data_IF_262039168726
#
_entry.id   IF_262039168726
#
_cell.length_a   1.000
_cell.length_b   1.000
_cell.length_c   1.000
_cell.angle_alpha   90.00
_cell.angle_beta   90.00
_cell.angle_gamma   90.00
#
_symmetry.space_group_name_H-M   'P 1'
#
loop_
_entity.id
_entity.type
_entity.pdbx_description
1 polymer ?
#
# COMPACT_ATOMS: atom_id res chain seq x y z
N UNK A 1 -20.83 -43.27 -29.71
CA UNK A 1 -19.25 -43.63 -30.68
C UNK A 1 -17.96 -42.51 -30.68
N UNK A 2 -17.07 -42.35 -30.78
CA UNK A 2 -16.25 -41.29 -31.07
C UNK A 2 -16.36 -41.78 -32.79
N UNK A 3 -16.63 -40.78 -33.45
CA UNK A 3 -16.72 -40.35 -34.87
C UNK A 3 -15.15 -40.96 -35.71
N UNK A 4 -15.45 -41.68 -36.54
CA UNK A 4 -14.03 -42.36 -36.89
C UNK A 4 -13.15 -41.31 -37.44
N UNK A 5 -11.92 -41.60 -37.52
CA UNK A 5 -11.08 -40.55 -37.75
C UNK A 5 -11.26 -40.26 -38.90
N UNK A 6 -11.57 -41.60 -40.33
CA UNK A 6 -11.77 -41.45 -41.35
C UNK A 6 -12.89 -40.78 -41.59
N UNK A 7 -14.37 -40.80 -41.36
CA UNK A 7 -15.41 -40.51 -41.58
C UNK A 7 -15.21 -38.95 -41.21
N UNK A 8 -14.82 -38.21 -40.36
CA UNK A 8 -14.06 -36.72 -39.86
C UNK A 8 -13.44 -36.09 -41.11
N UNK A 9 -12.35 -37.33 -41.98
CA UNK A 9 -11.98 -36.57 -42.80
C UNK A 9 -12.34 -36.34 -44.23
N UNK A 10 -13.61 -37.46 -44.33
CA UNK A 10 -14.27 -37.63 -45.44
C UNK A 10 -15.26 -36.04 -45.49
N UNK A 11 -16.04 -36.01 -44.23
CA UNK A 11 -16.68 -34.78 -43.75
C UNK A 11 -16.00 -33.36 -43.50
N UNK A 12 -15.01 -33.19 -43.82
CA UNK A 12 -14.27 -32.36 -43.68
C UNK A 12 -13.61 -31.49 -45.28
N UNK A 13 -13.21 -32.66 -45.98
CA UNK A 13 -13.11 -32.62 -46.96
C UNK A 13 -13.88 -32.55 -47.76
N UNK A 14 -15.59 -32.37 -47.41
CA UNK A 14 -17.02 -32.22 -48.50
C UNK A 14 -16.83 -30.83 -48.37
N UNK A 15 -16.99 -30.54 -46.62
CA UNK A 15 -17.24 -29.31 -46.15
C UNK A 15 -16.11 -27.74 -46.68
N UNK A 16 -15.03 -28.28 -47.01
CA UNK A 16 -13.97 -27.66 -48.05
C UNK A 16 -14.39 -27.11 -48.83
N UNK A 17 -15.23 -28.32 -49.72
CA UNK A 17 -15.45 -28.04 -51.40
C UNK A 17 -16.91 -27.91 -51.42
N UNK A 18 -17.35 -26.80 -50.50
CA UNK A 18 -18.95 -26.21 -50.33
C UNK A 18 -20.19 -27.34 -50.61
N UNK A 19 -19.65 -28.26 -49.86
CA UNK A 19 -20.48 -29.97 -49.80
C UNK A 19 -21.28 -30.82 -51.28
N UNK A 20 -20.04 -30.15 -52.56
CA UNK A 20 -20.36 -30.82 -53.74
C UNK A 20 -19.89 -32.57 -54.15
N UNK A 21 -19.03 -32.68 -52.71
CA UNK A 21 -18.38 -33.74 -53.07
C UNK A 21 -18.90 -35.16 -52.40
N UNK A 22 -20.11 -34.97 -51.45
CA UNK A 22 -20.96 -35.99 -51.26
C UNK A 22 -22.26 -35.67 -51.26
N UNK A 23 -22.74 -36.86 -51.84
CA UNK A 23 -24.21 -36.73 -52.29
C UNK A 23 -24.98 -36.50 -50.79
N UNK A 24 -26.28 -36.17 -50.82
CA UNK A 24 -26.81 -35.47 -49.73
C UNK A 24 -27.34 -36.81 -49.00
N UNK A 25 -27.39 -37.88 -49.53
CA UNK A 25 -27.48 -39.15 -49.04
C UNK A 25 -26.69 -39.66 -48.22
N UNK A 26 -25.70 -39.81 -48.93
CA UNK A 26 -24.26 -40.25 -48.24
C UNK A 26 -23.78 -39.06 -46.86
N UNK A 27 -23.88 -38.02 -47.07
CA UNK A 27 -24.04 -36.92 -45.98
C UNK A 27 -24.67 -37.68 -44.80
N UNK A 28 -25.74 -37.71 -44.94
CA UNK A 28 -27.13 -38.24 -43.97
C UNK A 28 -26.53 -39.49 -43.61
N UNK A 29 -26.37 -40.68 -44.39
CA UNK A 29 -25.74 -41.85 -44.17
C UNK A 29 -24.64 -41.92 -43.17
N UNK A 30 -23.11 -40.74 -43.32
CA UNK A 30 -22.58 -40.28 -42.18
C UNK A 30 -22.80 -39.99 -40.93
N UNK A 31 -23.68 -38.96 -41.13
CA UNK A 31 -24.48 -38.62 -39.52
C UNK A 31 -25.31 -39.85 -39.30
N UNK A 32 -26.27 -40.77 -39.75
CA UNK A 32 -26.53 -41.32 -39.09
C UNK A 32 -25.69 -42.59 -38.28
N UNK A 33 -25.08 -43.15 -39.01
CA UNK A 33 -24.00 -43.86 -39.03
C UNK A 33 -23.22 -43.62 -37.21
N UNK A 34 -23.47 -42.40 -37.03
CA UNK A 34 -22.64 -41.83 -35.98
C UNK A 34 -23.67 -41.01 -34.25
N UNK A 35 -25.00 -41.18 -35.27
CA UNK A 35 -25.92 -40.80 -34.25
C UNK A 35 -26.33 -41.75 -33.05
N UNK A 36 -26.14 -41.47 -31.63
CA UNK A 36 -26.42 -42.05 -30.58
C UNK A 36 -27.37 -43.11 -30.83
N UNK A 37 -27.63 -44.49 -30.64
CA UNK A 37 -29.07 -44.80 -30.47
C UNK A 37 -30.35 -44.11 -29.65
N UNK A 38 -31.42 -44.31 -29.71
CA UNK A 38 -32.24 -43.38 -29.29
C UNK A 38 -32.61 -44.04 -28.10
N UNK A 39 -32.56 -45.62 -27.92
CA UNK A 39 -33.35 -46.52 -26.81
C UNK A 39 -33.03 -47.38 -26.11
N UNK A 40 -31.75 -47.83 -26.27
CA UNK A 40 -31.10 -48.81 -25.60
C UNK A 40 -30.50 -48.33 -24.39
N UNK A 41 -30.97 -48.61 -23.16
CA UNK A 41 -30.10 -48.49 -21.73
C UNK A 41 -28.15 -49.08 -21.93
N UNK A 42 -27.65 -48.31 -21.14
CA UNK A 42 -26.55 -48.53 -21.64
C UNK A 42 -26.00 -49.75 -21.98
N UNK A 43 -25.23 -50.29 -22.69
CA UNK A 43 -25.12 -51.92 -22.92
C UNK A 43 -23.89 -52.00 -21.81
N UNK A 44 -24.70 -53.19 -20.85
CA UNK A 44 -22.61 -53.07 -20.04
C UNK A 44 -21.80 -53.65 -20.74
N UNK A 45 -20.92 -52.45 -21.28
CA UNK A 45 -19.81 -52.85 -21.74
C UNK A 45 -19.22 -54.31 -20.84
N UNK A 46 -18.83 -55.42 -21.32
CA UNK A 46 -17.85 -56.34 -20.61
C UNK A 46 -16.88 -55.42 -20.85
N UNK A 47 -16.53 -55.42 -19.34
CA UNK A 47 -14.77 -54.59 -19.51
C UNK A 47 -14.16 -55.66 -19.68
N UNK A 48 -13.85 -55.50 -21.22
CA UNK A 48 -12.83 -55.84 -21.44
C UNK A 48 -11.46 -55.48 -20.49
N UNK A 49 -10.76 -56.05 -19.89
CA UNK A 49 -9.48 -55.82 -19.49
C UNK A 49 -8.34 -55.53 -20.09
N UNK A 50 -9.12 -54.09 -20.52
CA UNK A 50 -7.87 -53.12 -21.20
C UNK A 50 -6.52 -52.65 -20.02
N UNK A 51 -5.86 -53.58 -20.51
CA UNK A 51 -4.73 -53.36 -19.15
C UNK A 51 -4.46 -51.78 -18.93
N UNK A 52 -5.04 -52.11 -17.67
CA UNK A 52 -4.42 -50.78 -16.27
C UNK A 52 -3.83 -50.16 -17.07
N UNK A 53 -3.73 -49.25 -17.40
CA UNK A 53 -2.71 -48.24 -18.29
C UNK A 53 -1.50 -47.75 -17.19
N UNK A 54 0.09 -48.42 -16.93
CA UNK A 54 1.01 -48.59 -16.08
C UNK A 54 1.10 -46.62 -16.03
N UNK A 55 0.03 -46.04 -16.20
CA UNK A 55 0.51 -44.58 -16.39
C UNK A 55 -0.04 -43.73 -14.62
N UNK A 56 -0.25 -45.05 -13.63
CA UNK A 56 -0.34 -43.92 -12.48
C UNK A 56 1.24 -43.87 -11.68
N UNK A 57 2.16 -44.80 -11.90
CA UNK A 57 3.39 -45.22 -11.38
C UNK A 57 4.62 -43.84 -11.79
N UNK A 58 4.69 -43.46 -12.90
CA UNK A 58 5.31 -42.73 -13.77
C UNK A 58 4.70 -41.38 -13.39
N UNK A 59 3.62 -41.15 -13.50
CA UNK A 59 2.49 -40.17 -13.22
C UNK A 59 2.79 -39.43 -11.76
N UNK A 60 2.53 -40.66 -10.88
CA UNK A 60 3.20 -40.03 -9.21
C UNK A 60 4.37 -39.77 -8.90
N UNK A 61 5.68 -40.95 -9.76
CA UNK A 61 7.18 -40.45 -9.31
C UNK A 61 6.73 -38.94 -10.10
N UNK A 62 6.76 -38.74 -11.28
CA UNK A 62 6.97 -37.08 -11.59
C UNK A 62 6.33 -35.91 -10.69
N UNK A 63 5.13 -36.76 -9.78
CA UNK A 63 4.49 -35.18 -9.59
C UNK A 63 5.35 -35.66 -7.78
N UNK A 64 5.90 -36.60 -7.59
CA UNK A 64 6.36 -36.92 -6.01
C UNK A 64 7.81 -36.06 -6.45
N UNK A 65 8.27 -36.06 -7.60
CA UNK A 65 9.61 -35.85 -7.76
C UNK A 65 9.30 -34.17 -7.91
N UNK A 66 8.21 -33.29 -8.70
CA UNK A 66 7.75 -31.84 -8.53
C UNK A 66 7.54 -31.43 -7.12
N UNK A 67 6.79 -32.09 -6.26
CA UNK A 67 6.56 -31.98 -4.94
C UNK A 67 7.98 -31.73 -4.22
N UNK A 68 8.74 -32.67 -3.93
CA UNK A 68 9.73 -33.05 -3.33
C UNK A 68 10.94 -31.42 -3.68
N UNK A 69 11.00 -31.65 -5.18
CA UNK A 69 11.89 -30.14 -5.89
C UNK A 69 11.62 -28.93 -5.06
N UNK A 70 9.97 -28.70 -5.50
CA UNK A 70 8.94 -27.76 -4.74
C UNK A 70 9.34 -27.65 -3.02
N UNK A 71 9.03 -28.90 -2.23
CA UNK A 71 9.82 -28.45 -0.96
C UNK A 71 10.82 -28.31 -0.75
N UNK A 72 11.89 -29.06 -1.56
CA UNK A 72 13.25 -28.25 -1.45
C UNK A 72 13.68 -27.03 -1.49
N UNK A 73 12.95 -26.24 -2.49
CA UNK A 73 12.84 -24.88 -2.89
C UNK A 73 12.40 -24.26 -1.69
N UNK A 74 11.04 -24.41 -1.37
CA UNK A 74 10.52 -23.83 -0.19
C UNK A 74 11.15 -24.00 0.83
N UNK A 75 11.78 -24.81 1.27
CA UNK A 75 12.62 -24.71 2.27
C UNK A 75 14.27 -24.15 2.42
N UNK A 76 14.20 -24.26 1.78
CA UNK A 76 15.74 -23.17 0.92
C UNK A 76 15.13 -21.45 1.28
N UNK A 77 14.29 -21.12 0.76
CA UNK A 77 13.82 -20.20 0.57
C UNK A 77 13.27 -19.50 1.98
N UNK A 78 12.55 -20.47 2.69
CA UNK A 78 12.07 -19.97 4.08
C UNK A 78 13.14 -20.01 4.73
N UNK A 79 13.87 -20.90 4.88
CA UNK A 79 15.32 -20.96 5.69
C UNK A 79 15.62 -19.50 5.39
N UNK A 80 16.42 -18.75 4.43
CA UNK A 80 16.94 -17.97 4.06
C UNK A 80 16.57 -16.53 4.35
N UNK A 81 15.00 -16.63 3.99
CA UNK A 81 13.71 -15.63 4.73
C UNK A 81 14.20 -15.18 6.21
N UNK A 82 13.76 -16.35 6.65
CA UNK A 82 13.79 -16.24 8.03
C UNK A 82 15.44 -16.02 9.07
N UNK A 83 16.37 -16.55 8.01
CA UNK A 83 18.10 -16.34 8.46
C UNK A 83 18.20 -14.42 8.13
N UNK A 84 18.10 -14.11 7.02
CA UNK A 84 17.72 -12.69 6.78
C UNK A 84 16.83 -11.79 7.61
N UNK A 85 15.64 -12.07 8.50
CA UNK A 85 14.63 -11.40 8.76
C UNK A 85 15.16 -11.63 10.16
N UNK A 86 15.78 -12.64 11.32
CA UNK A 86 16.66 -12.52 12.27
C UNK A 86 17.80 -11.38 12.41
N UNK A 87 18.66 -11.96 11.23
CA UNK A 87 19.50 -10.61 10.76
C UNK A 87 19.41 -9.48 10.89
N UNK A 88 18.43 -8.97 10.19
CA UNK A 88 18.06 -7.40 10.03
C UNK A 88 17.33 -7.18 11.36
N UNK A 89 16.39 -7.49 12.00
CA UNK A 89 15.93 -7.72 13.50
C UNK A 89 17.00 -7.24 14.39
N UNK A 90 18.14 -8.19 14.90
CA UNK A 90 18.88 -8.32 15.53
C UNK A 90 20.00 -6.60 14.89
N UNK A 91 20.41 -6.37 14.13
CA UNK A 91 20.97 -5.75 13.46
C UNK A 91 20.40 -3.99 13.86
N UNK A 92 19.22 -4.12 13.49
CA UNK A 92 18.38 -2.73 13.25
C UNK A 92 17.57 -2.66 14.55
N UNK A 93 17.79 -3.70 16.18
CA UNK A 93 17.80 -3.62 17.55
C UNK A 93 18.78 -3.45 18.19
N UNK A 94 20.28 -3.46 17.64
CA UNK A 94 21.59 -3.24 17.54
C UNK A 94 21.81 -1.53 17.66
N UNK A 95 21.20 -1.12 16.06
CA UNK A 95 21.15 0.40 16.03
C UNK A 95 20.13 0.89 16.46
N UNK A 96 19.17 0.36 17.04
CA UNK A 96 18.09 0.97 17.73
C UNK A 96 18.96 1.63 18.91
N UNK A 97 19.83 0.43 19.91
CA UNK A 97 20.08 0.36 21.70
C UNK A 97 21.14 1.46 20.88
N UNK A 98 21.96 1.80 19.97
CA UNK A 98 23.02 2.48 20.13
C UNK A 98 23.02 3.52 19.73
N UNK A 99 21.41 3.98 19.00
CA UNK A 99 20.97 5.59 18.35
C UNK A 99 20.21 5.54 19.23
N UNK A 100 19.89 4.94 20.46
CA UNK A 100 18.48 5.24 21.27
C UNK A 100 18.94 6.39 22.71
N UNK A 101 20.19 6.31 22.54
CA UNK A 101 20.37 7.40 23.36
C UNK A 101 20.19 8.86 23.24
N UNK A 102 19.54 9.60 21.90
CA UNK A 102 18.75 10.77 21.58
C UNK A 102 17.72 11.39 21.50
N UNK A 103 17.81 11.43 23.11
CA UNK A 103 16.26 12.45 23.64
C UNK A 103 16.94 14.19 23.25
N UNK A 104 18.23 14.28 22.76
CA UNK A 104 18.52 15.57 22.71
C UNK A 104 18.34 16.14 21.06
N UNK A 105 17.79 17.09 21.14
CA UNK A 105 17.76 18.58 19.48
C UNK A 105 18.75 18.17 18.67
N UNK A 106 20.28 18.40 19.94
CA UNK A 106 21.05 18.75 18.60
C UNK A 106 21.68 17.31 18.17
N UNK A 107 21.66 16.24 18.45
CA UNK A 107 21.96 15.54 17.81
C UNK A 107 21.23 15.60 16.67
N UNK A 108 20.02 15.26 16.31
CA UNK A 108 19.44 15.10 15.34
C UNK A 108 19.29 16.22 14.73
N UNK A 109 19.69 17.50 15.14
CA UNK A 109 19.98 18.82 14.15
C UNK A 109 21.56 18.28 13.39
N UNK A 110 22.62 17.53 14.31
CA UNK A 110 23.85 17.30 13.44
C UNK A 110 23.42 16.13 12.52
N UNK A 111 22.58 15.37 12.58
CA UNK A 111 22.23 13.96 11.80
C UNK A 111 21.97 14.69 10.47
N UNK A 112 21.04 15.70 10.41
CA UNK A 112 20.20 16.25 9.60
C UNK A 112 21.10 17.54 9.10
N UNK A 113 21.96 18.40 9.41
CA UNK A 113 22.54 19.21 8.58
C UNK A 113 23.58 18.66 7.41
N UNK A 114 24.06 17.68 7.57
CA UNK A 114 24.47 17.63 6.15
C UNK A 114 23.64 17.14 5.46
N UNK A 115 22.46 17.03 5.28
CA UNK A 115 21.67 16.13 3.97
C UNK A 115 21.42 17.85 2.57
N UNK A 116 22.05 17.28 1.66
CA UNK A 116 22.23 18.49 0.41
C UNK A 116 20.37 19.14 0.06
N UNK A 117 19.52 18.19 0.95
CA UNK A 117 17.99 18.60 0.32
C UNK A 117 17.30 17.70 1.52
N UNK A 118 16.31 18.51 2.19
CA UNK A 118 15.39 18.11 3.43
C UNK A 118 14.16 18.33 2.32
N UNK A 119 13.02 17.32 3.19
CA UNK A 119 11.76 17.47 2.56
C UNK A 119 10.79 18.43 3.08
N UNK A 120 9.85 19.47 1.91
CA UNK A 120 9.32 20.30 2.82
C UNK A 120 8.11 20.05 3.40
N UNK A 121 7.40 19.12 2.96
CA UNK A 121 6.21 17.90 3.39
C UNK A 121 6.92 16.43 3.62
N UNK A 122 6.80 16.33 5.02
CA UNK A 122 7.12 14.54 5.18
C UNK A 122 5.40 13.82 5.89
N UNK A 123 5.36 13.02 5.59
CA UNK A 123 4.37 12.27 5.79
C UNK A 123 4.91 10.90 6.34
N UNK A 124 3.79 10.29 6.65
CA UNK A 124 4.27 8.70 7.93
C UNK A 124 3.30 7.99 7.95
N UNK A 125 3.42 6.99 8.01
CA UNK A 125 1.92 5.79 8.06
C UNK A 125 2.26 5.11 9.61
N UNK A 126 1.32 5.34 10.45
CA UNK A 126 1.76 4.38 11.52
C UNK A 126 0.46 3.62 11.80
N UNK A 127 0.68 2.26 12.30
CA UNK A 127 -0.04 1.45 12.40
C UNK A 127 -0.84 1.30 13.53
N UNK A 128 -2.24 0.73 13.99
CA UNK A 128 -2.91 0.30 14.57
C UNK A 128 -2.01 -0.87 15.40
N UNK A 129 -1.96 -1.37 16.10
CA UNK A 129 -1.34 -2.94 16.48
C UNK A 129 -2.97 -3.90 17.01
N UNK A 130 -3.28 -4.72 15.79
CA UNK A 130 -4.78 -5.62 16.04
C UNK A 130 -4.46 -6.72 17.55
N UNK A 131 -3.76 -6.42 17.73
CA UNK A 131 -3.03 -7.58 18.89
C UNK A 131 -3.09 -6.75 20.23
N UNK A 132 -3.30 -5.64 20.25
CA UNK A 132 -3.06 -4.96 21.57
C UNK A 132 -4.40 -4.63 22.74
N UNK A 133 -4.48 -4.70 23.28
CA UNK A 133 -5.80 -3.25 24.16
C UNK A 133 -5.45 -1.95 23.39
N UNK A 134 -6.94 -1.82 22.84
CA UNK A 134 -7.11 -0.54 22.14
C UNK A 134 -6.64 1.01 22.87
N UNK A 135 -6.88 0.84 24.36
CA UNK A 135 -6.39 2.08 24.77
C UNK A 135 -4.67 2.02 25.47
N UNK A 136 -3.96 1.02 25.49
CA UNK A 136 -2.79 0.99 25.14
C UNK A 136 -2.01 1.23 24.09
N UNK A 137 -2.67 0.60 22.64
CA UNK A 137 -2.50 1.18 21.59
C UNK A 137 -2.40 2.62 21.10
N UNK A 138 -3.57 3.27 21.42
CA UNK A 138 -3.78 5.06 21.44
C UNK A 138 -2.69 5.44 22.18
N UNK A 139 -2.19 5.06 23.36
CA UNK A 139 -1.24 5.65 24.02
C UNK A 139 -0.31 6.16 23.33
N UNK A 140 0.13 4.86 22.87
CA UNK A 140 1.37 4.09 22.16
C UNK A 140 1.41 5.17 20.73
N UNK A 141 0.41 5.09 19.93
CA UNK A 141 -0.03 5.95 18.31
C UNK A 141 -0.04 7.63 19.09
N UNK A 142 0.21 7.85 20.17
CA UNK A 142 -0.19 9.43 20.21
C UNK A 142 1.39 9.57 20.57
N UNK A 143 2.29 8.89 21.50
CA UNK A 143 3.74 8.80 21.37
C UNK A 143 4.25 8.56 20.52
N UNK A 144 4.24 8.01 19.72
CA UNK A 144 4.80 7.82 18.38
C UNK A 144 4.59 8.76 17.60
N UNK A 145 3.20 9.63 17.20
CA UNK A 145 2.85 11.08 16.55
C UNK A 145 3.78 11.85 17.10
N UNK A 146 3.85 12.05 18.56
CA UNK A 146 4.63 12.91 19.32
C UNK A 146 6.54 12.83 19.08
N UNK A 147 6.91 11.94 18.81
CA UNK A 147 8.35 11.63 18.64
C UNK A 147 8.58 11.79 17.08
N UNK A 148 7.81 11.52 16.20
CA UNK A 148 8.23 11.72 15.28
C UNK A 148 7.67 13.40 14.87
N UNK A 149 6.63 14.09 15.35
CA UNK A 149 6.32 15.89 15.32
C UNK A 149 7.99 16.65 15.86
N UNK A 150 8.50 15.52 17.62
CA UNK A 150 9.95 16.46 17.60
C UNK A 150 11.04 16.28 16.52
N UNK A 151 11.00 14.20 15.77
CA UNK A 151 12.27 14.75 14.92
C UNK A 151 11.72 15.73 14.21
N UNK A 152 10.94 15.63 13.71
CA UNK A 152 10.53 16.61 12.26
C UNK A 152 10.84 18.32 12.87
N UNK A 153 10.47 18.78 13.25
CA UNK A 153 10.72 19.75 13.95
C UNK A 153 12.34 19.86 14.31
N UNK A 154 12.87 19.12 14.94
CA UNK A 154 14.53 18.75 15.15
C UNK A 154 15.00 19.05 13.48
N UNK A 155 14.60 18.40 12.90
CA UNK A 155 15.22 18.53 11.26
C UNK A 155 14.61 19.30 10.53
N UNK A 156 14.30 20.65 11.05
CA UNK A 156 13.66 21.59 10.53
C UNK A 156 12.66 21.87 9.29
N UNK A 157 11.60 20.40 9.21
CA UNK A 157 10.91 20.55 8.29
C UNK A 157 9.26 20.74 8.76
N UNK A 158 8.89 21.92 8.40
CA UNK A 158 7.96 22.61 8.72
C UNK A 158 6.49 21.95 8.27
N UNK A 159 6.27 21.04 7.81
CA UNK A 159 5.13 20.33 7.79
C UNK A 159 4.95 18.40 7.74
N UNK A 160 4.27 18.01 8.74
CA UNK A 160 4.24 16.71 8.69
C UNK A 160 2.98 16.12 8.89
N UNK A 161 2.27 15.09 8.15
CA UNK A 161 0.88 14.30 7.62
C UNK A 161 1.38 13.20 8.56
N UNK A 162 0.38 12.64 9.22
CA UNK A 162 0.49 11.68 10.27
C UNK A 162 -0.80 11.12 9.76
N UNK A 163 -0.69 9.78 8.71
CA UNK A 163 -1.54 8.89 8.45
C UNK A 163 -1.88 7.81 9.36
N UNK A 164 -2.89 7.08 10.05
CA UNK A 164 -3.69 6.11 10.68
C UNK A 164 -5.01 5.83 9.90
N UNK A 165 -5.14 4.53 9.78
CA UNK A 165 -6.06 3.84 8.77
C UNK A 165 -7.49 4.06 9.66
N UNK A 166 -7.90 4.29 10.77
CA UNK A 166 -9.09 4.23 11.68
C UNK A 166 -9.49 5.42 11.86
N UNK A 167 -8.57 6.05 11.95
CA UNK A 167 -9.02 7.77 12.42
C UNK A 167 -9.15 8.11 13.71
N UNK A 168 -8.49 6.94 14.70
CA UNK A 168 -8.31 7.14 15.96
C UNK A 168 -7.63 8.23 16.63
N UNK A 169 -6.40 8.89 15.91
CA UNK A 169 -5.37 10.13 15.94
C UNK A 169 -6.47 10.98 16.08
N UNK A 170 -7.16 11.29 14.88
CA UNK A 170 -7.98 12.57 14.50
C UNK A 170 -9.09 12.65 15.66
N UNK A 171 -9.89 11.46 16.12
CA UNK A 171 -10.82 11.71 17.74
C UNK A 171 -10.20 12.33 18.62
N UNK A 172 -8.62 12.04 18.95
CA UNK A 172 -8.17 12.38 20.25
C UNK A 172 -7.32 13.89 19.65
N UNK A 173 -7.30 14.61 18.66
CA UNK A 173 -6.52 15.67 18.66
C UNK A 173 -6.11 16.63 19.48
N UNK A 174 -6.59 17.08 20.89
CA UNK A 174 -6.23 18.05 21.90
C UNK A 174 -5.11 16.89 22.71
N UNK A 175 -5.02 15.50 23.13
CA UNK A 175 -4.50 14.85 23.68
C UNK A 175 -3.32 14.83 22.57
N UNK A 176 -3.19 14.46 21.19
CA UNK A 176 -1.79 14.41 20.67
C UNK A 176 -1.57 15.99 20.87
N UNK A 177 -1.94 17.17 20.20
CA UNK A 177 -1.51 18.39 20.90
C UNK A 177 -0.68 18.12 21.89
N UNK A 178 -1.29 18.36 23.40
CA UNK A 178 -0.85 17.79 24.41
C UNK A 178 0.45 17.26 24.21
N UNK A 179 0.11 16.29 24.50
CA UNK A 179 1.63 15.39 23.73
C UNK A 179 2.76 15.47 23.53
N UNK A 180 2.80 16.14 22.01
CA UNK A 180 3.52 16.66 21.01
C UNK A 180 4.53 18.02 21.76
N UNK A 181 3.34 18.98 22.78
CA UNK A 181 3.68 20.23 23.59
C UNK A 181 4.55 19.80 24.43
N UNK A 182 4.15 18.49 24.88
CA UNK A 182 4.79 18.15 26.40
C UNK A 182 6.85 17.46 25.90
N UNK A 183 6.56 16.75 24.84
CA UNK A 183 8.09 16.42 24.06
C UNK A 183 8.41 17.59 23.64
N UNK A 184 7.98 18.93 23.14
CA UNK A 184 8.41 19.86 22.70
C UNK A 184 8.84 20.58 23.81
N UNK A 185 8.61 20.31 25.21
CA UNK A 185 9.38 21.17 26.11
C UNK A 185 10.06 20.51 26.80
N UNK A 186 10.38 19.43 26.48
CA UNK A 186 11.24 17.92 26.88
C UNK A 186 12.41 18.16 25.81
N UNK A 187 12.37 18.46 24.59
CA UNK A 187 13.24 18.43 23.97
C UNK A 187 13.85 20.31 24.00
N UNK A 188 13.47 21.17 23.48
CA UNK A 188 13.49 22.39 23.26
C UNK A 188 13.58 23.86 24.59
N UNK A 189 13.24 22.98 25.95
CA UNK A 189 12.94 23.40 26.95
C UNK A 189 11.66 24.63 26.49
N UNK A 190 11.79 25.89 27.22
CA UNK A 190 10.91 26.76 26.96
C UNK A 190 11.50 27.89 25.45
N UNK A 191 11.98 27.46 24.80
CA UNK A 191 11.88 28.29 23.30
C UNK A 191 11.46 26.89 22.35
N UNK A 192 10.13 26.46 22.41
CA UNK A 192 9.76 25.49 21.12
C UNK A 192 9.21 26.11 20.03
N UNK A 193 9.19 25.32 18.82
CA UNK A 193 8.67 25.79 17.48
C UNK A 193 7.43 26.02 17.92
N UNK A 194 6.36 26.44 17.55
CA UNK A 194 4.59 26.91 17.40
C UNK A 194 4.16 25.63 16.93
N UNK A 195 3.08 25.15 17.07
CA UNK A 195 2.58 24.43 16.79
C UNK A 195 1.02 24.23 16.18
N UNK A 196 0.92 24.10 15.14
CA UNK A 196 -0.86 23.46 14.93
C UNK A 196 -1.06 22.11 14.22
N UNK A 197 -2.11 22.24 14.98
CA UNK A 197 -2.49 20.18 14.66
C UNK A 197 -3.88 20.48 13.67
N UNK A 198 -4.33 20.35 12.64
CA UNK A 198 -5.16 20.17 11.90
C UNK A 198 -5.64 18.33 11.45
N UNK A 199 -7.03 18.54 11.14
CA UNK A 199 -7.48 17.54 10.62
C UNK A 199 -8.44 17.96 9.61
N UNK A 200 -8.87 17.17 8.49
CA UNK A 200 -9.85 17.43 7.73
C UNK A 200 -11.36 17.35 8.41
N UNK A 201 -12.15 18.19 7.94
CA UNK A 201 -13.38 18.22 8.99
C UNK A 201 -13.66 18.65 10.34
N UNK A 202 -12.32 19.11 11.13
CA UNK A 202 -12.36 19.39 12.05
C UNK A 202 -11.67 20.42 12.57
N UNK A 203 -11.93 21.14 13.99
CA UNK A 203 -11.66 22.54 13.96
C UNK A 203 -10.31 22.55 14.05
N UNK A 204 -9.07 23.23 13.84
CA UNK A 204 -7.53 23.76 14.18
C UNK A 204 -7.47 23.91 15.70
N UNK A 205 -6.80 22.69 16.01
CA UNK A 205 -6.01 23.10 17.61
C UNK A 205 -4.48 23.74 17.01
N UNK A 206 -4.33 24.92 17.77
CA UNK A 206 -3.25 25.59 17.71
C UNK A 206 -2.51 26.42 18.79
N UNK A 207 -0.93 26.76 18.85
CA UNK A 207 -0.86 27.44 19.74
C UNK A 207 -1.01 28.87 19.64
N UNK A 208 -1.92 29.56 21.12
CA UNK A 208 -2.55 30.95 20.96
C UNK A 208 -1.26 31.35 20.28
N UNK A 209 -1.78 32.73 19.76
CA UNK A 209 -0.99 33.49 18.95
C UNK A 209 -0.39 34.81 19.99
N UNK A 210 -0.13 34.84 20.76
CA UNK A 210 0.57 35.18 21.83
C UNK A 210 1.60 34.44 21.90
N UNK A 211 1.80 33.54 21.85
CA UNK A 211 3.50 32.55 21.67
C UNK A 211 3.51 32.11 20.07
N UNK A 212 2.77 32.61 19.53
CA UNK A 212 3.35 32.20 17.73
C UNK A 212 4.25 33.22 17.52
N UNK A 213 5.36 34.11 17.87
CA UNK A 213 6.13 35.38 18.04
C UNK A 213 6.95 34.66 18.09
N UNK A 214 7.83 32.83 18.40
CA UNK A 214 8.70 32.38 18.25
C UNK A 214 9.86 32.10 17.27
N UNK A 215 10.70 32.79 17.44
CA UNK A 215 12.18 32.67 16.12
C UNK A 215 12.53 31.10 16.34
N UNK A 216 11.67 30.36 16.79
CA UNK A 216 12.55 28.41 16.54
C UNK A 216 11.40 28.39 15.40
N UNK A 217 10.23 28.75 14.91
CA UNK A 217 9.70 28.63 13.50
C UNK A 217 8.43 27.66 13.97
N UNK A 218 7.67 26.93 12.65
CA UNK A 218 6.44 26.67 13.15
C UNK A 218 6.31 25.60 12.37
N UNK A 219 5.67 24.07 13.11
CA UNK A 219 5.29 23.03 12.64
C UNK A 219 3.95 22.60 12.28
N UNK A 220 3.57 22.87 11.18
CA UNK A 220 2.01 22.23 10.79
C UNK A 220 2.00 20.34 10.60
N UNK A 221 1.17 20.29 11.59
CA UNK A 221 0.54 18.72 12.22
C UNK A 221 -0.98 18.77 11.03
N UNK A 222 -0.80 17.59 10.31
CA UNK A 222 -2.16 17.21 9.56
C UNK A 222 -2.27 15.65 9.97
N UNK A 223 -3.68 15.57 10.45
CA UNK A 223 -4.00 14.24 11.12
C UNK A 223 -4.66 13.47 9.75
N UNK A 224 -4.51 12.80 9.46
CA UNK A 224 -5.29 11.65 8.03
C UNK A 224 -5.51 10.47 8.50
N UNK A 225 -6.87 10.11 7.85
CA UNK A 225 -7.28 9.00 8.07
C UNK A 225 -7.89 8.11 6.46
N UNK A 226 -8.01 6.91 6.26
CA UNK A 226 -8.46 6.05 4.90
C UNK A 226 -9.74 6.52 4.42
N UNK A 227 -10.35 7.55 5.37
CA UNK A 227 -11.57 8.44 4.71
C UNK A 227 -11.16 9.67 4.21
N UNK A 228 -9.84 10.23 4.59
CA UNK A 228 -9.66 11.12 3.91
C UNK A 228 -8.89 10.84 2.18
N UNK A 229 -8.93 10.04 1.98
CA UNK A 229 -8.22 9.14 0.77
C UNK A 229 -9.52 9.24 -0.45
N UNK A 230 -9.92 7.91 -0.86
CA UNK A 230 -10.80 7.77 -1.95
C UNK A 230 -12.66 8.30 -1.64
N UNK A 231 -12.80 8.38 -0.51
CA UNK A 231 -14.05 9.16 0.17
C UNK A 231 -13.96 10.57 -0.12
N UNK A 232 -13.13 11.39 0.39
CA UNK A 232 -12.85 12.57 -0.20
C UNK A 232 -13.29 13.10 -1.32
N UNK A 233 -11.94 11.96 -2.71
CA UNK A 233 -12.52 12.22 -3.73
C UNK A 233 -13.89 12.35 -4.19
N UNK A 234 -14.85 11.32 -3.88
CA UNK A 234 -16.22 11.18 -4.24
C UNK A 234 -16.82 11.92 -3.57
N UNK A 235 -16.47 12.64 -2.30
CA UNK A 235 -17.31 13.58 -1.56
C UNK A 235 -16.75 15.01 -2.56
N UNK A 236 -15.89 15.24 -2.79
CA UNK A 236 -15.42 16.42 -3.97
C UNK A 236 -16.24 16.46 -5.12
N UNK A 237 -16.44 15.05 -5.38
CA UNK A 237 -17.15 15.13 -7.00
C UNK A 237 -18.77 15.51 -6.98
N UNK A 238 -19.31 14.72 -6.11
CA UNK A 238 -20.50 14.74 -5.36
C UNK A 238 -20.43 16.05 -5.18
N UNK A 239 -20.17 17.28 -4.84
CA UNK A 239 -19.98 18.73 -4.32
C UNK A 239 -19.20 19.64 -6.03
N UNK A 240 -19.00 19.22 -6.46
CA UNK A 240 -18.73 19.73 -7.73
C UNK A 240 -19.99 19.34 -8.76
N UNK A 241 -20.40 18.13 -8.64
CA UNK A 241 -21.54 18.25 -9.45
C UNK A 241 -23.07 18.50 -8.88
N UNK A 242 -22.85 18.91 -7.70
CA UNK A 242 -23.87 19.49 -7.11
C UNK A 242 -23.59 21.07 -7.52
N UNK A 243 -22.40 21.83 -7.59
CA UNK A 243 -22.54 22.99 -7.81
C UNK A 243 -23.06 23.65 -9.50
N UNK A 244 -22.44 22.29 -10.46
CA UNK A 244 -22.83 22.59 -11.21
C UNK A 244 -24.11 22.21 -12.07
N UNK A 245 -24.68 21.65 -11.41
CA UNK A 245 -26.26 21.40 -11.84
C UNK A 245 -26.75 22.56 -11.06
N UNK A 246 -26.70 23.27 -10.07
CA UNK A 246 -27.15 24.57 -9.44
C UNK A 246 -26.47 25.95 -10.34
N UNK A 247 -25.92 25.40 -11.37
CA UNK A 247 -25.20 26.55 -12.48
C UNK A 247 -24.06 27.46 -12.08
N UNK A 248 -23.29 27.08 -10.59
CA UNK A 248 -22.62 27.85 -9.93
C UNK A 248 -21.53 27.45 -10.81
N UNK A 249 -21.11 26.46 -11.18
CA UNK A 249 -19.95 25.57 -12.23
C UNK A 249 -20.25 25.04 -13.44
N UNK A 250 -19.04 25.92 -14.29
CA UNK A 250 -19.14 25.09 -15.71
C UNK A 250 -17.97 23.38 -15.86
N UNK A 251 -19.14 22.45 -16.01
CA UNK A 251 -18.25 21.10 -16.08
C UNK A 251 -16.85 21.17 -17.44
N UNK A 252 -17.03 22.10 -17.41
CA UNK A 252 -15.42 22.60 -18.16
C UNK A 252 -14.60 23.01 -17.40
N UNK A 253 -14.81 23.91 -16.51
CA UNK A 253 -14.44 24.50 -15.56
C UNK A 253 -13.70 23.79 -15.04
N UNK A 254 -13.96 22.31 -14.41
CA UNK A 254 -13.32 21.01 -13.81
C UNK A 254 -11.89 20.47 -14.34
N UNK A 255 -10.96 21.27 -13.76
CA UNK A 255 -9.69 20.79 -14.40
C UNK A 255 -8.77 20.52 -13.16
N UNK A 256 -7.51 19.70 -13.40
CA UNK A 256 -6.52 19.28 -12.60
C UNK A 256 -6.25 19.93 -11.68
N UNK A 257 -5.90 21.44 -11.63
CA UNK A 257 -5.68 22.07 -10.90
C UNK A 257 -6.64 22.62 -9.82
N UNK A 258 -8.07 22.83 -10.12
CA UNK A 258 -9.18 22.77 -9.45
C UNK A 258 -9.23 21.82 -8.27
N UNK A 259 -8.85 20.43 -8.98
CA UNK A 259 -9.15 19.51 -7.91
C UNK A 259 -8.03 19.23 -7.03
N UNK A 260 -6.72 19.82 -7.63
CA UNK A 260 -5.69 19.64 -6.75
C UNK A 260 -5.74 20.41 -5.38
N UNK A 261 -5.97 21.81 -5.92
CA UNK A 261 -6.38 22.79 -4.84
C UNK A 261 -7.41 22.46 -3.56
N UNK A 262 -8.73 21.91 -4.16
CA UNK A 262 -9.91 21.51 -3.36
C UNK A 262 -9.09 20.44 -2.57
N UNK A 263 -8.37 19.46 -3.26
CA UNK A 263 -7.86 18.40 -2.01
C UNK A 263 -6.94 19.06 -1.18
N UNK A 264 -5.63 19.80 -1.71
CA UNK A 264 -5.23 20.35 -1.09
C UNK A 264 -5.14 20.95 -0.06
N UNK A 265 -6.31 21.69 0.01
CA UNK A 265 -6.60 22.72 0.93
C UNK A 265 -7.87 21.91 2.29
N UNK A 266 -8.27 21.14 1.46
CA UNK A 266 -9.44 20.34 2.72
C UNK A 266 -9.07 19.27 3.47
N UNK A 267 -7.52 18.56 2.28
CA UNK A 267 -6.96 17.39 3.42
C UNK A 267 -5.63 17.79 3.82
N UNK A 268 -4.74 17.90 2.44
CA UNK A 268 -3.33 18.32 2.95
C UNK A 268 -2.51 18.25 1.45
N UNK A 269 -1.76 19.15 1.19
CA UNK A 269 -0.88 19.18 0.53
C UNK A 269 -0.40 18.14 0.30
N UNK A 270 0.72 17.76 -1.49
CA UNK A 270 1.56 16.48 -1.87
C UNK A 270 2.84 16.72 -0.60
N UNK A 271 2.79 15.40 -0.19
CA UNK A 271 4.38 15.22 0.59
C UNK A 271 5.46 14.97 -0.02
N UNK A 272 6.36 15.44 0.05
CA UNK A 272 7.77 15.05 -0.43
C UNK A 272 8.21 13.52 0.04
N UNK A 273 7.93 13.42 0.66
CA UNK A 273 8.39 11.97 1.71
C UNK A 273 7.72 11.50 2.05
N UNK A 274 7.11 9.66 2.14
CA UNK A 274 6.38 9.35 2.61
C UNK A 274 7.25 8.47 3.70
N UNK A 275 7.21 7.84 4.84
CA UNK A 275 7.73 6.66 5.60
C UNK A 275 6.76 5.83 6.03
N UNK A 276 7.34 4.91 5.72
CA UNK A 276 6.53 3.55 6.36
C UNK A 276 7.27 2.85 6.92
N UNK A 277 6.36 2.89 8.75
CA UNK A 277 6.62 2.12 9.69
C UNK A 277 6.18 0.62 9.45
N UNK A 278 7.02 -0.03 8.48
CA UNK A 278 5.84 -1.81 8.08
C UNK A 278 7.21 -2.52 7.42
N UNK A 279 7.54 -3.36 7.20
CA UNK A 279 8.75 -4.73 6.92
C UNK A 279 8.26 -4.26 5.44
N UNK A 280 6.87 -4.25 5.00
CA UNK A 280 6.67 -4.10 3.53
C UNK A 280 6.02 -2.44 3.17
N UNK A 281 6.18 -2.60 1.74
CA UNK A 281 5.25 -1.20 1.51
C UNK A 281 3.73 -1.72 1.27
N UNK A 282 2.71 -1.16 2.24
CA UNK A 282 1.62 -1.34 2.55
C UNK A 282 1.16 0.43 2.75
N UNK A 283 0.16 1.15 1.55
CA UNK A 283 -0.38 2.26 1.56
C UNK A 283 -1.58 2.48 2.92
N UNK A 284 -2.12 1.32 2.65
CA UNK A 284 -3.62 0.71 3.68
C UNK A 284 -4.67 2.11 3.32
N UNK A 285 -4.85 2.37 2.06
CA UNK A 285 -5.58 3.70 1.74
C UNK A 285 -5.25 5.03 1.89
N UNK A 286 -3.90 5.27 1.69
CA UNK A 286 -3.56 6.60 2.18
C UNK A 286 -3.99 7.15 1.34
N UNK A 287 -3.93 8.43 1.09
CA UNK A 287 -4.26 9.52 -0.19
C UNK A 287 -3.72 9.47 -1.40
N UNK A 288 -4.39 8.20 -2.66
CA UNK A 288 -3.95 8.50 -3.39
C UNK A 288 -3.91 9.54 -4.55
N UNK A 289 -4.59 10.49 -4.59
CA UNK A 289 -4.23 11.96 -5.13
C UNK A 289 -2.75 12.56 -5.19
N UNK A 290 -2.37 12.70 -3.81
CA UNK A 290 -1.50 13.32 -3.32
C UNK A 290 -0.01 13.01 -3.44
N UNK A 291 0.36 11.53 -3.61
CA UNK A 291 1.31 11.06 -3.53
C UNK A 291 1.89 10.74 -4.81
N UNK A 292 1.36 11.59 -5.95
CA UNK A 292 1.88 11.30 -7.33
C UNK A 292 3.59 11.07 -7.37
N UNK A 293 3.73 12.05 -7.13
CA UNK A 293 5.33 12.56 -6.79
C UNK A 293 6.49 12.35 -5.59
N UNK A 294 5.76 11.79 -4.63
CA UNK A 294 6.32 11.19 -3.43
C UNK A 294 7.34 10.24 -3.53
N UNK A 295 8.42 10.58 -2.90
CA UNK A 295 9.82 9.31 -2.45
C UNK A 295 8.56 8.58 -1.42
N UNK A 296 9.05 7.15 -1.34
CA UNK A 296 8.39 6.13 -0.84
C UNK A 296 9.49 5.32 0.27
N UNK A 297 9.26 5.23 1.33
CA UNK A 297 10.24 5.22 1.55
C UNK A 297 10.06 3.80 3.00
N UNK A 298 10.40 2.89 2.79
CA UNK A 298 10.12 1.18 3.45
C UNK A 298 11.15 0.50 4.31
N UNK A 299 11.40 0.80 5.19
CA UNK A 299 12.86 0.12 6.09
C UNK A 299 12.12 -1.56 5.67
N UNK A 300 13.09 -2.73 4.92
CA UNK A 300 12.68 -3.80 4.59
C UNK A 300 12.86 -4.51 6.28
N UNK A 301 11.89 -5.55 6.46
CA UNK A 301 12.22 -6.33 7.62
C UNK A 301 12.25 -5.45 8.94
N UNK A 302 11.88 -4.10 9.21
CA UNK A 302 11.81 -3.37 10.01
C UNK A 302 10.11 -3.11 10.68
N UNK A 303 9.74 -3.91 12.05
CA UNK A 303 8.23 -3.73 12.49
C UNK A 303 8.07 -2.72 13.49
N UNK A 304 9.67 -2.18 13.84
CA UNK A 304 9.27 -1.15 15.02
C UNK A 304 9.29 0.45 14.74
N UNK A 305 8.46 0.73 15.27
CA UNK A 305 8.73 2.57 15.00
C UNK A 305 10.53 2.70 15.81
N UNK A 306 10.70 3.84 14.85
CA UNK A 306 12.29 4.37 15.40
C UNK A 306 13.09 5.29 14.44
N UNK A 307 13.71 6.16 15.45
CA UNK A 307 14.51 7.20 14.56
C UNK A 307 15.51 7.02 13.85
N UNK A 308 16.25 5.56 13.96
CA UNK A 308 17.01 5.26 12.64
C UNK A 308 16.50 5.10 11.17
N UNK A 309 14.74 4.81 11.29
CA UNK A 309 13.95 4.81 10.00
C UNK A 309 14.18 6.12 9.98
N UNK A 310 13.85 6.93 10.20
CA UNK A 310 13.10 8.70 9.92
C UNK A 310 14.51 9.22 9.68
N UNK A 311 16.17 8.65 10.08
CA UNK A 311 16.85 9.64 9.35
C UNK A 311 17.57 8.94 7.66
N UNK A 312 17.11 7.47 7.83
CA UNK A 312 17.62 6.81 6.65
C UNK A 312 17.07 7.46 5.77
N UNK A 313 15.64 7.57 6.18
CA UNK A 313 14.20 7.92 4.90
C UNK A 313 15.03 9.35 4.36
N UNK A 314 15.81 10.03 5.34
CA UNK A 314 15.77 11.56 4.83
C UNK A 314 16.76 11.51 3.90
N UNK A 315 17.62 10.49 4.36
CA UNK A 315 18.96 10.16 3.73
C UNK A 315 18.88 9.54 2.21
N UNK A 316 18.13 8.97 2.16
CA UNK A 316 17.42 8.42 0.73
C UNK A 316 17.09 9.44 0.34
N UNK A 317 15.71 10.07 0.35
CA UNK A 317 15.56 11.42 0.24
C UNK A 317 16.37 12.30 -0.51
N UNK A 318 17.33 12.43 0.52
CA UNK A 318 18.28 13.82 -0.05
C UNK A 318 19.09 13.47 -1.04
N UNK A 319 19.16 11.88 -1.18
CA UNK A 319 20.28 11.44 -2.41
C UNK A 319 19.11 11.27 -3.93
N UNK A 320 17.84 11.08 -3.86
CA UNK A 320 16.99 11.39 -4.83
C UNK A 320 16.53 11.98 -5.82
N UNK A 321 16.57 11.73 -6.75
CA UNK A 321 16.99 12.69 -8.80
C UNK A 321 15.51 12.29 -8.78
N UNK A 322 14.66 13.58 -8.87
CA UNK A 322 13.48 14.30 -9.11
C UNK A 322 13.33 14.52 -11.04
N UNK A 323 13.50 13.59 -11.78
CA UNK A 323 13.09 14.01 -13.31
C UNK A 323 12.34 14.22 -14.41
N UNK A 324 10.75 14.45 -13.23
CA UNK A 324 9.82 14.96 -13.78
C UNK A 324 9.31 14.59 -14.88
N UNK A 325 9.83 13.62 -15.39
CA UNK A 325 9.42 13.16 -17.36
C UNK A 325 10.89 13.56 -17.87
N UNK A 326 11.64 14.12 -17.30
CA UNK A 326 13.25 14.48 -18.60
C UNK A 326 14.23 13.78 -18.67
#
# INVERSE_FOLDING_TARGET
MPVTANARKAYRADAKSNHTLLSEQERARLIQAHLPPINDSPPVSKKNNQKKSHLGVRRFLKNALFVFVFAIMHGVFSLYIRLRQAWNIVRYQISSILYYHHGTPEYIRRDVAGLPKKPNHLSAVLRAEEDKRPKADLERLIDEAAELATWTACAEIPMLSIYEKTGILKNHMPRVYEAILAKFALYFGTEHPSLSVTSPHREAVSTPASMSANPAGQLRLHLISAQDGRESVVDLTRTLADMSQKGKLSPRDISMDLIDAELSEGIMPEPNLLILFSPYVELSGYPPWQIRLTEIFCLQDNESFGYQVFVKALRNFSNAQFRRGK
#
